data_IF_726833275159
#
_entry.id   IF_726833275159
#
_cell.length_a   1.000
_cell.length_b   1.000
_cell.length_c   1.000
_cell.angle_alpha   90.00
_cell.angle_beta   90.00
_cell.angle_gamma   90.00
#
_symmetry.space_group_name_H-M   'P 1'
#
loop_
_entity.id
_entity.type
_entity.pdbx_description
1 polymer ?
#
# COMPACT_ATOMS: atom_id res chain seq x y z
N UNK A 1 -2.43 -12.37 -17.26
CA UNK A 1 -3.05 -13.79 -17.26
C UNK A 1 -2.57 -15.02 -17.41
N UNK A 2 -3.01 -15.99 -16.83
CA UNK A 2 -2.05 -17.45 -16.98
C UNK A 2 -3.12 -18.04 -17.22
N UNK A 3 -2.54 -19.38 -18.65
CA UNK A 3 -3.29 -20.06 -19.38
C UNK A 3 -2.99 -21.76 -18.87
N UNK A 4 -4.06 -22.46 -18.01
CA UNK A 4 -3.91 -23.65 -17.78
C UNK A 4 -4.61 -24.74 -18.31
N UNK A 5 -4.18 -25.68 -18.71
CA UNK A 5 -4.45 -26.91 -19.25
C UNK A 5 -4.45 -28.02 -18.51
N UNK A 6 -4.90 -29.51 -18.38
CA UNK A 6 -4.85 -30.87 -17.96
C UNK A 6 -4.36 -31.08 -19.89
N UNK A 7 -3.69 -32.10 -19.32
CA UNK A 7 -3.11 -33.27 -20.39
C UNK A 7 -2.98 -34.60 -20.01
N UNK A 8 -4.17 -35.78 -21.11
CA UNK A 8 -3.90 -36.97 -20.38
C UNK A 8 -2.97 -37.74 -21.36
N UNK A 9 -1.85 -38.49 -20.91
CA UNK A 9 -0.62 -39.12 -21.35
C UNK A 9 -1.35 -40.10 -22.08
N UNK A 10 -2.58 -40.95 -22.09
CA UNK A 10 -3.03 -41.95 -22.47
C UNK A 10 -2.62 -42.95 -21.59
N UNK A 11 -2.98 -44.25 -22.01
CA UNK A 11 -1.93 -45.94 -21.30
C UNK A 11 -2.73 -46.69 -22.40
N UNK A 12 -2.38 -48.18 -21.95
CA UNK A 12 -2.50 -48.91 -22.92
C UNK A 12 -3.98 -49.39 -23.88
N UNK A 13 -4.95 -49.11 -22.86
CA UNK A 13 -6.46 -49.00 -22.96
C UNK A 13 -7.40 -47.70 -23.31
N UNK A 14 -6.35 -46.56 -23.58
CA UNK A 14 -7.07 -45.01 -23.42
C UNK A 14 -5.90 -44.37 -24.70
N UNK A 15 -6.39 -43.64 -25.59
CA UNK A 15 -5.83 -42.91 -26.40
C UNK A 15 -5.77 -41.85 -25.40
N UNK A 16 -4.79 -40.29 -26.13
CA UNK A 16 -4.38 -39.38 -25.64
C UNK A 16 -5.15 -38.31 -25.27
N UNK A 17 -5.30 -37.28 -24.53
CA UNK A 17 -6.28 -36.10 -24.72
C UNK A 17 -5.76 -34.48 -23.74
N UNK A 18 -6.26 -33.67 -24.45
CA UNK A 18 -5.90 -32.59 -23.93
C UNK A 18 -7.53 -31.55 -23.62
N UNK A 19 -7.37 -30.84 -22.73
CA UNK A 19 -8.41 -29.81 -22.11
C UNK A 19 -8.64 -28.23 -23.04
N UNK A 20 -9.15 -28.02 -23.35
CA UNK A 20 -9.26 -26.31 -23.60
C UNK A 20 -8.71 -25.52 -22.46
N UNK A 21 -7.82 -24.74 -22.94
CA UNK A 21 -7.12 -23.92 -22.24
C UNK A 21 -8.12 -22.84 -21.73
N UNK A 22 -7.66 -22.97 -20.22
CA UNK A 22 -8.48 -22.14 -18.73
C UNK A 22 -7.73 -20.76 -18.92
N UNK A 23 -8.06 -19.85 -19.59
CA UNK A 23 -7.62 -18.67 -18.76
C UNK A 23 -7.82 -17.89 -17.76
N UNK A 24 -6.63 -17.64 -16.66
CA UNK A 24 -7.32 -17.16 -15.59
C UNK A 24 -6.44 -15.44 -15.47
N UNK A 25 -7.25 -14.78 -14.59
CA UNK A 25 -6.97 -12.96 -14.57
C UNK A 25 -6.44 -13.06 -13.20
N UNK A 26 -4.96 -13.05 -12.37
CA UNK A 26 -4.86 -12.56 -11.02
C UNK A 26 -4.53 -11.11 -11.41
N UNK A 27 -5.92 -10.62 -10.73
CA UNK A 27 -5.78 -8.94 -10.25
C UNK A 27 -5.16 -8.54 -8.91
N UNK A 28 -4.96 -7.12 -9.08
CA UNK A 28 -3.55 -6.99 -7.62
C UNK A 28 -4.53 -7.07 -6.64
N UNK A 29 -4.27 -7.51 -5.60
CA UNK A 29 -4.37 -7.34 -4.34
C UNK A 29 -4.76 -5.90 -3.87
N UNK A 30 -6.09 -5.02 -3.31
CA UNK A 30 -6.98 -3.98 -2.67
C UNK A 30 -5.66 -3.80 -1.96
N UNK A 31 -5.46 -2.61 -1.37
CA UNK A 31 -4.96 -2.25 -0.17
C UNK A 31 -5.68 -0.81 0.67
N UNK A 32 -5.37 -0.37 1.95
CA UNK A 32 -5.89 0.37 2.73
C UNK A 32 -4.71 0.93 3.17
N UNK A 33 -4.61 2.22 3.36
CA UNK A 33 -3.61 3.39 4.05
C UNK A 33 -4.03 3.55 5.16
N UNK A 34 -3.84 3.97 6.44
CA UNK A 34 -3.99 4.93 7.33
C UNK A 34 -2.72 5.59 8.14
N UNK A 35 -2.93 6.96 8.26
CA UNK A 35 -1.73 7.98 8.46
C UNK A 35 -1.92 8.00 9.95
N UNK A 36 -0.84 8.68 11.02
CA UNK A 36 -1.16 8.83 12.51
C UNK A 36 0.25 9.73 12.51
N UNK A 37 0.29 11.41 12.95
CA UNK A 37 1.06 11.92 13.47
C UNK A 37 1.47 12.11 14.93
N UNK A 38 2.81 12.07 15.25
CA UNK A 38 3.11 12.35 16.59
C UNK A 38 4.58 12.90 16.76
N UNK A 39 4.62 13.75 18.05
CA UNK A 39 2.92 14.16 18.89
C UNK A 39 2.08 15.08 17.79
N UNK A 40 0.96 14.84 18.24
CA UNK A 40 0.04 16.07 18.09
C UNK A 40 -0.92 16.64 19.15
N UNK A 41 -0.93 18.14 19.15
CA UNK A 41 -0.34 18.88 18.99
C UNK A 41 0.91 19.04 18.87
N UNK A 42 1.55 19.57 17.95
CA UNK A 42 3.17 19.58 18.16
C UNK A 42 3.76 21.63 18.20
N UNK A 43 4.42 22.02 18.34
CA UNK A 43 5.61 23.28 18.82
C UNK A 43 6.20 23.50 17.38
N UNK A 44 6.30 24.53 17.12
CA UNK A 44 6.95 25.21 15.88
C UNK A 44 8.25 24.75 15.78
N UNK A 45 8.94 24.15 14.78
CA UNK A 45 10.57 23.42 14.79
C UNK A 45 10.59 22.04 16.04
N UNK A 46 9.60 21.63 16.22
CA UNK A 46 9.39 20.13 17.04
C UNK A 46 9.67 19.03 15.98
N UNK A 47 10.20 17.78 16.26
CA UNK A 47 10.57 16.62 15.54
C UNK A 47 9.25 16.16 15.43
N UNK A 48 8.23 16.22 14.43
CA UNK A 48 6.67 15.10 14.57
C UNK A 48 7.19 14.02 13.37
N UNK A 49 6.76 12.63 13.96
CA UNK A 49 6.88 11.44 13.75
C UNK A 49 5.70 11.37 12.68
N UNK A 50 5.90 10.70 11.54
CA UNK A 50 4.32 10.48 10.26
C UNK A 50 4.55 8.97 10.72
N UNK A 51 3.42 8.48 10.70
CA UNK A 51 3.39 6.52 10.17
C UNK A 51 2.32 6.39 9.87
N UNK A 52 2.28 5.48 8.57
CA UNK A 52 1.49 5.17 7.93
C UNK A 52 1.46 3.60 7.55
N UNK A 53 0.47 3.14 7.71
CA UNK A 53 0.18 1.24 7.84
C UNK A 53 -0.52 1.32 6.84
N UNK A 54 -0.06 0.03 6.12
CA UNK A 54 -0.80 -0.48 4.79
C UNK A 54 -0.87 -1.53 5.10
N UNK A 55 -2.19 -1.97 5.03
CA UNK A 55 -2.83 -3.38 4.63
C UNK A 55 -3.33 -3.38 3.76
N UNK A 56 -4.07 -5.05 3.08
CA UNK A 56 -4.58 -5.56 2.47
C UNK A 56 -6.02 -5.74 2.87
N UNK A 57 -6.54 -6.29 1.78
CA UNK A 57 -7.81 -5.94 1.90
C UNK A 57 -8.28 -7.34 1.64
N UNK A 58 -8.82 -8.46 2.27
CA UNK A 58 -9.67 -9.60 2.13
C UNK A 58 -10.53 -9.60 0.82
N UNK A 59 -10.35 -10.71 -0.64
CA UNK A 59 -9.31 -12.23 -0.10
C UNK A 59 -7.88 -11.70 -0.32
N UNK A 60 -7.65 -10.73 -0.46
CA UNK A 60 -5.97 -10.82 -0.58
C UNK A 60 -5.01 -10.99 0.14
N UNK A 61 -4.28 -11.50 0.06
CA UNK A 61 -2.80 -11.41 1.56
C UNK A 61 -1.42 -11.21 0.66
N UNK A 62 -0.77 -11.26 1.65
CA UNK A 62 0.84 -11.33 1.52
C UNK A 62 0.69 -9.35 2.53
N UNK A 63 2.09 -9.19 2.52
CA UNK A 63 2.63 -7.79 3.41
C UNK A 63 2.67 -6.83 2.19
N UNK A 64 1.97 -5.80 2.11
CA UNK A 64 2.49 -4.66 1.15
C UNK A 64 3.59 -4.39 1.34
N UNK A 65 4.53 -3.80 0.31
CA UNK A 65 6.02 -3.68 -0.16
C UNK A 65 6.30 -2.18 -0.93
N UNK A 66 7.05 -1.39 -1.03
CA UNK A 66 7.38 -0.11 -1.98
C UNK A 66 7.54 1.23 -0.81
N UNK A 67 6.96 1.99 -1.61
CA UNK A 67 7.25 3.55 -0.53
C UNK A 67 5.78 3.96 -0.56
N UNK A 68 5.55 4.61 0.73
CA UNK A 68 4.47 5.37 1.01
C UNK A 68 5.21 7.40 0.86
N UNK A 69 4.27 7.99 0.37
CA UNK A 69 4.53 9.23 0.30
C UNK A 69 3.41 9.84 1.22
N UNK A 70 4.32 11.10 1.96
CA UNK A 70 4.25 11.93 3.37
C UNK A 70 3.26 13.53 2.62
N UNK A 71 2.45 13.82 2.66
CA UNK A 71 1.82 14.95 2.39
C UNK A 71 1.12 15.99 3.23
N UNK A 72 1.55 17.39 2.94
CA UNK A 72 0.60 18.51 3.91
C UNK A 72 -0.18 18.93 2.40
N UNK A 73 -1.44 18.63 2.75
CA UNK A 73 -2.22 19.33 1.30
C UNK A 73 -2.08 18.49 0.46
N UNK A 74 -1.31 19.90 -0.70
CA UNK A 74 -0.95 19.13 -1.85
C UNK A 74 0.62 19.04 -2.15
N UNK A 75 1.39 19.08 -1.04
CA UNK A 75 2.99 19.70 -0.68
C UNK A 75 3.50 18.37 -0.34
N UNK A 76 4.40 17.45 -1.23
CA UNK A 76 5.00 16.35 -0.14
C UNK A 76 6.30 16.96 0.15
N UNK A 77 5.80 15.82 1.50
CA UNK A 77 6.95 16.54 2.46
C UNK A 77 8.22 15.41 2.80
N UNK A 78 8.05 14.23 2.00
CA UNK A 78 8.84 13.12 1.95
C UNK A 78 8.20 11.81 2.08
N UNK A 79 9.34 10.82 1.87
CA UNK A 79 8.62 9.30 1.43
C UNK A 79 9.33 8.72 2.58
N UNK A 80 8.72 7.46 2.82
CA UNK A 80 8.85 6.58 3.60
C UNK A 80 8.94 4.81 3.11
N UNK A 81 10.33 4.05 3.57
CA UNK A 81 10.18 2.81 3.11
C UNK A 81 8.77 2.13 4.00
N UNK A 82 8.27 0.78 3.49
CA UNK A 82 7.47 -0.22 3.65
C UNK A 82 8.23 -1.13 4.54
N UNK A 83 8.34 -1.16 5.59
CA UNK A 83 8.98 -2.37 6.56
C UNK A 83 7.95 -3.16 7.23
N UNK A 84 7.61 -4.43 7.11
CA UNK A 84 6.10 -4.86 7.54
C UNK A 84 5.14 -4.44 7.58
N UNK A 85 4.74 -3.41 6.32
CA UNK A 85 3.68 -2.94 6.48
C UNK A 85 2.98 -1.10 6.72
N UNK A 86 4.40 -1.06 7.20
CA UNK A 86 4.44 0.31 8.12
C UNK A 86 5.43 1.21 7.64
N UNK A 87 5.40 2.25 7.12
CA UNK A 87 6.60 3.43 6.75
C UNK A 87 6.36 4.48 7.53
N UNK A 88 7.68 5.24 8.19
CA UNK A 88 8.01 6.27 8.90
C UNK A 88 8.38 7.62 8.50
N UNK A 89 7.99 8.64 8.24
CA UNK A 89 8.73 10.19 7.78
C UNK A 89 8.92 10.78 9.11
N UNK A 90 10.24 11.48 9.42
CA UNK A 90 9.81 12.60 10.27
C UNK A 90 10.31 13.86 9.76
N UNK A 91 9.44 14.79 10.27
CA UNK A 91 9.60 16.83 9.62
C UNK A 91 9.46 17.35 10.91
N UNK A 92 10.31 18.42 10.84
CA UNK A 92 10.76 19.59 11.76
C UNK A 92 9.71 20.62 11.33
N UNK A 93 9.48 20.70 9.95
CA UNK A 93 9.62 22.13 8.91
C UNK A 93 7.69 22.47 9.09
N UNK A 94 6.68 21.80 9.66
CA UNK A 94 5.52 22.38 9.42
C UNK A 94 5.49 23.43 10.45
N UNK A 95 4.68 25.07 9.87
CA UNK A 95 4.41 26.02 10.21
C UNK A 95 3.53 26.11 11.63
N UNK A 96 2.97 27.14 12.05
CA UNK A 96 2.48 27.30 13.13
C UNK A 96 1.19 27.10 12.60
N UNK A 97 -0.02 26.64 12.78
CA UNK A 97 -1.27 26.45 12.29
C UNK A 97 -1.53 24.92 12.09
N UNK A 98 -3.00 24.71 11.19
CA UNK A 98 -3.49 23.00 11.07
C UNK A 98 -2.92 22.83 9.60
N UNK A 99 -2.77 21.32 9.87
CA UNK A 99 -2.09 20.70 9.09
C UNK A 99 -2.80 19.79 8.28
N UNK A 100 -3.30 19.07 7.03
CA UNK A 100 -4.07 18.22 6.95
C UNK A 100 -3.06 17.53 6.09
N UNK A 101 -2.70 17.01 6.85
CA UNK A 101 -1.71 15.41 6.72
C UNK A 101 -2.32 14.44 5.83
N UNK A 102 -1.45 13.80 4.82
CA UNK A 102 -2.15 12.39 4.23
C UNK A 102 -0.99 11.26 3.57
N UNK A 103 -0.92 10.32 3.68
CA UNK A 103 -0.10 9.19 2.98
C UNK A 103 -0.61 8.39 1.95
N UNK A 104 0.07 8.35 0.84
CA UNK A 104 -0.52 7.42 -0.17
C UNK A 104 0.57 6.07 -0.05
N UNK A 105 0.04 5.25 -0.80
CA UNK A 105 0.86 4.07 -1.11
C UNK A 105 0.68 4.30 -2.86
N UNK A 106 1.69 3.89 -3.26
CA UNK A 106 1.73 3.83 -5.10
C UNK A 106 1.20 2.73 -5.51
N UNK A 107 0.82 1.87 -4.38
CA UNK A 107 0.78 0.38 -5.12
C UNK A 107 2.51 -0.31 -5.81
N UNK A 108 1.90 -1.75 -6.21
CA UNK A 108 3.04 -2.50 -6.72
C UNK A 108 2.35 -3.34 -8.01
N UNK A 109 3.42 -4.09 -8.56
CA UNK A 109 2.58 -5.10 -9.16
C UNK A 109 2.17 -6.07 -8.70
N UNK A 110 1.90 -6.32 -7.76
CA UNK A 110 0.65 -7.52 -7.06
C UNK A 110 -0.49 -6.56 -5.71
N UNK A 111 -0.40 -5.00 -5.61
CA UNK A 111 -1.11 -4.22 -4.86
C UNK A 111 -1.58 -3.06 -5.51
N UNK A 112 -2.62 -2.72 -5.46
CA UNK A 112 -3.20 -1.20 -6.00
C UNK A 112 -2.63 -0.69 -4.73
N UNK A 113 -2.70 1.05 -5.48
CA UNK A 113 -2.18 1.81 -4.65
C UNK A 113 -4.05 2.39 -3.78
N UNK A 114 -3.29 3.13 -2.68
CA UNK A 114 -3.92 3.77 -1.58
C UNK A 114 -3.98 5.28 -1.49
N UNK A 115 -5.10 5.60 -0.42
CA UNK A 115 -4.68 6.87 -0.02
C UNK A 115 -5.08 7.29 1.75
N UNK A 116 -4.45 7.71 2.62
CA UNK A 116 -5.18 7.79 4.09
C UNK A 116 -6.15 8.15 4.00
N UNK A 117 -7.44 8.62 4.88
CA UNK A 117 -8.10 10.02 5.23
C UNK A 117 -6.91 10.56 5.72
N UNK A 118 -7.39 12.37 5.90
CA UNK A 118 -6.93 12.95 6.52
C UNK A 118 -6.56 13.26 7.83
N UNK A 119 -5.34 13.09 8.67
CA UNK A 119 -4.89 13.07 9.78
C UNK A 119 -4.64 14.85 9.94
N UNK A 120 -5.19 15.49 10.88
CA UNK A 120 -5.51 16.78 11.18
C UNK A 120 -4.06 17.28 12.31
N UNK A 121 -3.10 17.95 11.72
CA UNK A 121 -2.28 17.73 13.13
C UNK A 121 -2.10 19.58 13.21
N UNK A 122 -2.40 19.72 14.23
CA UNK A 122 -1.81 21.41 15.14
C UNK A 122 -0.66 21.25 15.26
N UNK A 123 0.15 22.81 14.85
CA UNK A 123 1.63 23.60 15.59
C UNK A 123 1.16 24.49 16.29
N UNK A 124 1.30 24.57 17.89
CA UNK A 124 1.56 25.54 17.95
C UNK A 124 2.24 26.69 18.37
#
# INVERSE_FOLDING_TARGET
MRSIRAAYNGDANFNTSTSPIVNTTVDKATTTTALSSAPNPSTVGQTVSLTATVTVVAPGGGTPAGTVSFFDGATLLGTGTLSGGVATFSTSALTAGSHALTAAYGGSSAYTASTSPVDTHTVM
#
